data_IF_612423499955
#
_entry.id   IF_612423499955
#
_cell.length_a   1.000
_cell.length_b   1.000
_cell.length_c   1.000
_cell.angle_alpha   90.00
_cell.angle_beta   90.00
_cell.angle_gamma   90.00
#
_symmetry.space_group_name_H-M   'P 1'
#
loop_
_entity.id
_entity.type
_entity.pdbx_description
1 polymer ?
#
# COMPACT_ATOMS: atom_id res chain seq x y z
N UNK A 1 -21.89 -0.23 23.72
CA UNK A 1 -22.26 0.99 22.58
C UNK A 1 -20.57 1.10 21.86
N UNK A 2 -20.69 0.62 20.68
CA UNK A 2 -19.70 0.77 19.28
C UNK A 2 -19.27 1.86 19.28
N UNK A 3 -18.87 2.91 19.08
CA UNK A 3 -18.54 4.37 18.88
C UNK A 3 -18.06 3.94 17.39
N UNK A 4 -18.98 4.41 16.45
CA UNK A 4 -18.61 4.38 15.35
C UNK A 4 -17.39 5.27 14.50
N UNK A 5 -16.33 5.04 14.30
CA UNK A 5 -15.54 5.68 13.97
C UNK A 5 -15.69 6.47 12.93
N UNK A 6 -15.89 8.02 12.69
CA UNK A 6 -16.12 9.49 12.15
C UNK A 6 -14.70 9.49 11.05
N UNK A 7 -14.86 9.07 9.68
CA UNK A 7 -13.84 9.73 8.57
C UNK A 7 -14.21 11.03 8.17
N UNK A 8 -13.39 12.16 8.53
CA UNK A 8 -13.75 13.10 7.52
C UNK A 8 -13.09 13.65 6.46
N UNK A 9 -12.87 13.86 5.28
CA UNK A 9 -11.56 14.30 3.98
C UNK A 9 -12.07 16.10 4.38
N UNK A 10 -11.31 16.29 4.38
CA UNK A 10 -11.19 17.70 4.38
C UNK A 10 -10.32 18.52 3.47
N UNK A 11 -10.26 19.32 2.40
CA UNK A 11 -9.28 20.07 1.55
C UNK A 11 -8.92 21.50 2.20
N UNK A 12 -7.68 21.18 2.34
CA UNK A 12 -6.65 22.26 3.15
C UNK A 12 -6.52 23.36 1.72
N UNK A 13 -6.81 25.29 2.29
CA UNK A 13 -7.03 25.99 1.80
C UNK A 13 -5.62 26.90 2.07
N UNK A 14 -5.47 27.58 0.70
CA UNK A 14 -4.14 28.11 0.90
C UNK A 14 -4.65 29.52 1.65
N UNK A 15 -3.95 30.29 2.72
CA UNK A 15 -3.53 31.57 3.00
C UNK A 15 -2.42 32.55 2.20
N UNK A 16 -3.46 33.71 1.91
CA UNK A 16 -2.90 35.00 1.07
C UNK A 16 -2.02 35.08 1.85
N UNK A 17 -0.86 35.79 1.64
CA UNK A 17 0.46 36.28 2.16
C UNK A 17 0.69 35.73 3.46
N UNK A 18 1.70 34.67 3.27
CA UNK A 18 1.79 33.71 4.75
C UNK A 18 3.40 33.80 3.70
N UNK A 19 4.35 34.60 4.49
CA UNK A 19 5.69 34.51 3.66
C UNK A 19 6.52 33.73 4.30
N UNK A 20 6.31 33.13 5.12
CA UNK A 20 6.94 32.13 6.70
C UNK A 20 6.02 31.33 6.80
N UNK A 21 6.61 29.66 6.88
CA UNK A 21 5.67 28.77 7.39
C UNK A 21 4.81 28.08 6.18
N UNK A 22 3.85 27.13 6.57
CA UNK A 22 3.36 26.17 5.70
C UNK A 22 2.02 27.01 5.77
N UNK A 23 1.35 27.66 4.38
CA UNK A 23 -0.02 28.24 4.08
C UNK A 23 -0.85 27.81 4.00
N UNK A 24 -1.05 26.61 3.90
CA UNK A 24 -1.63 25.08 4.03
C UNK A 24 -2.58 25.50 5.06
N UNK A 25 -3.92 25.96 5.55
CA UNK A 25 -5.16 25.97 6.64
C UNK A 25 -6.20 25.07 6.76
N UNK A 26 -6.27 24.29 7.78
CA UNK A 26 -8.29 23.70 7.49
C UNK A 26 -9.14 24.37 7.77
N UNK A 27 -10.43 24.60 6.82
CA UNK A 27 -11.51 24.74 7.17
C UNK A 27 -12.18 24.53 8.22
N UNK A 28 -12.91 25.78 9.15
CA UNK A 28 -13.13 25.74 10.48
C UNK A 28 -11.99 25.73 11.42
N UNK A 29 -10.40 26.04 11.36
CA UNK A 29 -9.65 26.92 11.65
C UNK A 29 -8.71 25.41 12.99
N UNK A 30 -7.88 25.41 14.05
CA UNK A 30 -7.75 24.53 14.98
C UNK A 30 -8.07 23.78 15.36
N UNK A 31 -9.75 23.31 15.60
CA UNK A 31 -10.23 22.58 16.37
C UNK A 31 -10.18 21.09 16.14
N UNK A 32 -10.15 21.15 14.63
CA UNK A 32 -10.28 19.49 13.96
C UNK A 32 -8.76 18.81 14.25
N UNK A 33 -7.74 20.00 14.14
CA UNK A 33 -6.44 19.71 14.63
C UNK A 33 -6.30 18.86 15.67
N UNK A 34 -6.65 19.61 16.70
CA UNK A 34 -6.38 19.04 18.38
C UNK A 34 -7.50 17.49 18.08
N UNK A 35 -8.91 17.92 18.00
CA UNK A 35 -9.45 16.83 18.62
C UNK A 35 -9.65 15.86 17.01
N UNK A 36 -9.14 15.11 16.34
CA UNK A 36 -8.66 14.03 15.31
C UNK A 36 -7.53 12.96 16.30
N UNK A 37 -7.96 12.06 16.03
CA UNK A 37 -7.03 10.98 16.88
C UNK A 37 -5.90 10.58 15.75
N UNK A 38 -6.77 10.68 14.69
CA UNK A 38 -5.66 10.37 13.44
C UNK A 38 -5.70 11.57 12.38
N UNK A 39 -4.43 12.16 11.90
CA UNK A 39 -4.83 12.53 11.15
C UNK A 39 -3.73 12.49 9.56
N UNK A 40 -4.46 12.51 8.47
CA UNK A 40 -3.32 11.77 7.18
C UNK A 40 -3.33 13.04 5.83
N UNK A 41 -2.29 13.18 5.93
CA UNK A 41 -1.85 14.39 4.79
C UNK A 41 -1.72 13.30 2.91
N UNK A 42 -2.80 13.13 2.35
CA UNK A 42 -2.47 12.52 0.64
C UNK A 42 -2.04 13.65 -0.09
N UNK A 43 -1.48 13.33 -0.77
CA UNK A 43 -0.79 14.24 -1.94
C UNK A 43 -0.71 13.53 -3.41
N UNK A 44 -1.02 14.20 -4.07
CA UNK A 44 -0.94 13.63 -5.48
C UNK A 44 1.03 13.90 -5.89
N UNK A 45 1.55 12.82 -6.61
CA UNK A 45 3.03 12.79 -7.00
C UNK A 45 3.33 12.70 -8.23
N UNK A 46 2.79 11.51 -8.83
CA UNK A 46 3.06 11.49 -10.26
C UNK A 46 2.03 10.72 -10.71
N UNK A 47 1.71 11.34 -12.16
CA UNK A 47 0.20 10.48 -13.22
C UNK A 47 0.73 8.86 -13.96
N UNK A 48 0.24 8.60 -13.76
CA UNK A 48 0.19 6.47 -13.82
C UNK A 48 -0.55 7.07 -14.92
N UNK A 49 0.22 6.84 -16.41
CA UNK A 49 0.13 6.78 -17.73
C UNK A 49 0.18 5.17 -18.23
N UNK A 50 -0.72 5.05 -19.36
CA UNK A 50 -0.32 3.89 -20.59
C UNK A 50 -0.80 4.09 -21.52
N UNK A 51 0.02 4.24 -22.63
CA UNK A 51 0.21 4.84 -23.71
C UNK A 51 -0.18 6.51 -23.26
N UNK A 52 -1.16 6.82 -24.28
CA UNK A 52 -1.97 7.99 -24.67
C UNK A 52 -2.28 8.53 -23.10
N UNK A 53 -3.00 7.50 -22.75
CA UNK A 53 -3.89 7.42 -21.47
C UNK A 53 -3.81 7.83 -19.92
N UNK A 54 -4.35 8.61 -19.22
CA UNK A 54 -4.01 8.70 -17.49
C UNK A 54 -5.19 8.15 -16.99
N UNK A 55 -4.18 6.66 -17.01
CA UNK A 55 -5.66 5.83 -16.23
C UNK A 55 -5.52 6.07 -14.61
N UNK A 56 -4.57 6.98 -13.98
CA UNK A 56 -4.67 7.35 -12.37
C UNK A 56 -3.31 7.91 -11.81
N UNK A 57 -3.04 8.61 -10.68
CA UNK A 57 -2.11 9.22 -9.99
C UNK A 57 -1.27 8.29 -9.06
N UNK A 58 -0.41 8.12 -8.79
CA UNK A 58 0.53 7.74 -7.25
C UNK A 58 0.10 8.93 -6.08
N UNK A 59 0.07 8.52 -5.67
CA UNK A 59 -0.57 9.68 -3.89
C UNK A 59 1.09 9.28 -2.92
N UNK A 60 1.35 10.08 -1.94
CA UNK A 60 1.81 9.71 -1.07
C UNK A 60 0.87 10.05 -0.03
N UNK A 61 0.60 8.76 1.25
CA UNK A 61 0.03 9.41 2.43
C UNK A 61 0.84 9.30 3.43
N UNK A 62 0.71 10.13 3.95
CA UNK A 62 1.82 10.70 4.91
C UNK A 62 1.23 11.08 6.43
N UNK A 63 1.64 10.22 7.68
CA UNK A 63 0.65 10.30 8.92
C UNK A 63 1.15 11.63 9.89
N UNK A 64 0.68 12.46 9.66
CA UNK A 64 0.69 13.56 10.37
C UNK A 64 0.70 13.71 11.95
N UNK A 65 -0.49 13.42 12.76
CA UNK A 65 -1.02 13.30 13.36
C UNK A 65 -1.32 11.80 13.79
N UNK A 66 -0.99 10.89 15.29
CA UNK A 66 -1.33 9.61 15.03
C UNK A 66 -1.18 9.91 16.87
N UNK A 67 -2.40 9.30 17.87
CA UNK A 67 -2.83 9.40 19.17
C UNK A 67 -2.37 7.80 19.93
N UNK A 68 -2.75 6.56 18.68
CA UNK A 68 -2.34 5.48 18.93
C UNK A 68 -1.67 5.01 18.70
N UNK A 69 -0.41 5.35 17.41
CA UNK A 69 0.76 4.53 17.59
C UNK A 69 1.72 6.06 16.67
N UNK A 70 2.81 5.31 16.15
CA UNK A 70 3.74 6.41 16.43
C UNK A 70 3.53 7.13 15.06
N UNK A 71 3.94 8.56 14.85
CA UNK A 71 3.34 9.22 13.70
C UNK A 71 4.64 9.32 12.82
N UNK A 72 4.77 10.39 11.84
CA UNK A 72 5.15 10.22 10.57
C UNK A 72 5.73 9.15 9.70
N UNK A 73 5.24 8.22 9.68
CA UNK A 73 5.47 7.53 8.70
C UNK A 73 4.22 7.74 7.16
N UNK A 74 4.88 7.70 6.09
CA UNK A 74 4.54 7.79 4.56
C UNK A 74 4.66 6.76 4.05
N UNK A 75 3.68 6.40 2.79
CA UNK A 75 3.92 4.86 2.14
C UNK A 75 3.46 6.15 0.61
N UNK A 76 3.50 5.01 -0.18
CA UNK A 76 3.21 5.58 -2.04
C UNK A 76 2.47 4.55 -2.00
N UNK A 77 0.97 4.89 -3.35
CA UNK A 77 0.67 4.01 -3.20
C UNK A 77 -0.32 4.40 -5.04
N UNK A 78 -0.75 3.48 -5.75
CA UNK A 78 -1.23 3.84 -6.99
C UNK A 78 -2.79 4.37 -6.72
N UNK A 79 -3.06 5.07 -7.46
CA UNK A 79 -4.74 5.27 -7.30
C UNK A 79 -5.09 5.21 -8.63
N UNK A 80 -6.19 4.16 -9.09
CA UNK A 80 -6.28 4.45 -10.52
C UNK A 80 -7.77 4.75 -10.28
N UNK A 81 -8.24 5.04 -11.53
CA UNK A 81 -9.73 5.92 -12.03
C UNK A 81 -10.42 5.24 -12.25
N UNK A 82 -11.56 5.04 -11.64
CA UNK A 82 -12.46 3.53 -11.25
C UNK A 82 -12.36 2.50 -10.40
N UNK A 83 -11.06 2.04 -10.16
CA UNK A 83 -11.00 0.80 -9.69
C UNK A 83 -10.39 1.42 -7.89
N UNK A 84 -9.96 2.59 -7.64
CA UNK A 84 -9.36 2.91 -6.54
C UNK A 84 -7.89 2.50 -6.39
N UNK A 85 -7.73 1.93 -5.11
CA UNK A 85 -5.66 1.60 -4.70
C UNK A 85 -5.77 0.60 -5.34
N UNK A 86 -4.57 0.52 -5.96
CA UNK A 86 -4.41 -0.89 -7.07
C UNK A 86 -3.62 -1.80 -5.50
N UNK A 87 -4.08 -2.56 -4.99
CA UNK A 87 -3.72 -3.93 -4.19
C UNK A 87 -2.75 -4.78 -4.76
N UNK A 88 -2.63 -5.06 -5.86
CA UNK A 88 -1.66 -5.70 -6.58
C UNK A 88 0.10 -4.89 -6.73
N UNK A 89 -0.45 -3.35 -6.99
CA UNK A 89 1.13 -2.49 -7.17
C UNK A 89 1.39 -2.29 -5.35
N UNK A 90 0.24 -2.35 -4.35
CA UNK A 90 0.85 -2.51 -2.93
C UNK A 90 1.66 -3.40 -2.85
N UNK A 91 1.24 -4.87 -3.04
CA UNK A 91 1.62 -6.28 -2.58
C UNK A 91 3.17 -6.22 -3.30
N UNK A 92 3.41 -5.75 -4.45
CA UNK A 92 4.79 -5.66 -5.39
C UNK A 92 5.33 -4.59 -4.57
N UNK A 93 5.17 -4.00 -4.67
CA UNK A 93 6.40 -3.04 -3.83
C UNK A 93 6.48 -3.22 -2.43
N UNK A 94 5.72 -3.82 -1.92
CA UNK A 94 6.35 -4.40 -0.71
C UNK A 94 6.86 -5.62 -0.19
N UNK A 95 6.63 -6.78 -1.45
CA UNK A 95 7.42 -7.87 -1.43
C UNK A 95 8.71 -7.50 -2.10
N UNK A 96 8.76 -6.43 -2.58
CA UNK A 96 10.38 -6.13 -3.53
C UNK A 96 10.78 -5.40 -2.41
N UNK A 97 10.16 -4.60 -1.99
CA UNK A 97 10.66 -4.13 0.26
C UNK A 97 11.53 -5.23 0.73
N UNK A 98 10.59 -6.01 0.79
CA UNK A 98 10.84 -7.39 1.99
C UNK A 98 11.61 -8.54 1.39
N UNK A 99 12.05 -8.34 0.13
CA UNK A 99 13.40 -9.05 -0.73
C UNK A 99 12.09 -10.40 -1.19
N UNK A 100 11.34 -10.42 -1.17
CA UNK A 100 10.28 -11.84 -1.57
C UNK A 100 10.60 -11.49 -2.86
N UNK A 101 10.27 -10.91 -3.62
CA UNK A 101 9.99 -10.76 -4.80
C UNK A 101 11.28 -10.09 -5.20
N UNK A 102 12.44 -10.61 -5.95
CA UNK A 102 13.76 -10.23 -6.25
C UNK A 102 13.70 -9.44 -7.63
N UNK A 103 14.10 -8.30 -8.10
CA UNK A 103 14.41 -7.31 -8.83
C UNK A 103 15.48 -6.82 -9.61
N UNK A 104 15.62 -7.26 -10.82
CA UNK A 104 16.81 -7.33 -11.79
C UNK A 104 16.71 -6.81 -12.53
N UNK A 105 17.08 -5.74 -12.77
CA UNK A 105 17.08 -4.81 -13.51
C UNK A 105 15.32 -4.18 -13.50
N UNK A 106 14.75 -4.50 -14.95
CA UNK A 106 13.49 -4.45 -15.42
C UNK A 106 12.32 -5.08 -14.99
N UNK A 107 13.27 -6.69 -14.86
CA UNK A 107 12.97 -8.03 -14.15
C UNK A 107 12.18 -8.31 -12.90
N UNK A 108 11.41 -8.77 -13.04
CA UNK A 108 10.35 -9.21 -11.27
C UNK A 108 11.04 -10.86 -11.44
N UNK A 109 11.13 -11.94 -10.28
CA UNK A 109 11.18 -13.11 -9.97
C UNK A 109 10.93 -13.51 -9.16
N UNK A 110 10.16 -14.66 -8.55
CA UNK A 110 9.76 -14.92 -7.48
C UNK A 110 9.68 -16.23 -7.28
N UNK A 111 10.67 -16.72 -6.24
CA UNK A 111 10.90 -18.82 -6.11
C UNK A 111 11.78 -19.29 -7.58
N UNK A 112 12.99 -18.01 -8.48
CA UNK A 112 13.23 -18.60 -9.67
C UNK A 112 12.30 -18.24 -10.99
N UNK A 113 11.33 -18.27 -10.80
CA UNK A 113 10.24 -18.12 -11.57
C UNK A 113 10.24 -16.68 -12.14
N UNK A 114 9.88 -16.27 -13.60
CA UNK A 114 10.24 -14.80 -13.71
C UNK A 114 8.55 -14.72 -13.88
N UNK A 115 8.20 -13.52 -13.26
CA UNK A 115 6.96 -12.83 -13.44
C UNK A 115 6.45 -11.76 -14.69
N UNK A 116 7.57 -11.23 -15.17
CA UNK A 116 7.42 -9.89 -16.18
C UNK A 116 8.71 -9.02 -15.85
N UNK A 117 8.03 -8.50 -17.29
CA UNK A 117 9.38 -7.29 -17.25
C UNK A 117 8.34 -6.05 -16.89
N UNK A 118 8.90 -5.04 -15.85
CA UNK A 118 8.40 -4.00 -15.85
C UNK A 118 6.96 -4.03 -14.91
N UNK A 119 6.61 -2.61 -13.89
CA UNK A 119 5.77 -2.95 -12.92
C UNK A 119 4.53 -3.35 -12.96
N UNK A 120 3.91 -3.00 -14.55
CA UNK A 120 2.48 -3.25 -14.94
C UNK A 120 2.30 -4.28 -15.40
N UNK A 121 3.41 -5.02 -15.83
CA UNK A 121 3.29 -6.58 -16.45
C UNK A 121 2.94 -7.40 -15.07
N UNK A 122 4.19 -7.07 -14.23
CA UNK A 122 4.36 -7.72 -12.94
C UNK A 122 2.69 -7.59 -11.93
N UNK A 123 2.00 -6.74 -12.47
CA UNK A 123 0.78 -6.36 -11.69
C UNK A 123 -0.11 -7.25 -12.00
N UNK A 124 -0.28 -7.07 -13.48
CA UNK A 124 -1.07 -8.09 -14.35
C UNK A 124 -0.39 -9.31 -14.18
N UNK A 125 0.08 -10.05 -14.21
CA UNK A 125 0.44 -11.49 -13.62
C UNK A 125 0.20 -11.99 -12.37
N UNK A 126 0.47 -11.05 -11.37
CA UNK A 126 -0.22 -11.14 -10.36
C UNK A 126 -1.43 -11.01 -10.17
N UNK A 127 -2.03 -10.58 -10.82
CA UNK A 127 -4.20 -10.48 -10.92
C UNK A 127 -4.32 -11.88 -11.68
N UNK A 128 -3.32 -12.23 -12.50
CA UNK A 128 -3.87 -13.52 -13.33
C UNK A 128 -3.55 -14.73 -12.71
N UNK A 129 -2.47 -14.57 -11.84
CA UNK A 129 -2.05 -15.77 -10.76
C UNK A 129 -2.83 -15.28 -9.37
N UNK A 130 -3.59 -15.29 -8.68
CA UNK A 130 -4.45 -15.40 -7.23
C UNK A 130 -3.68 -15.97 -6.28
N UNK A 131 -3.30 -17.29 -6.43
CA UNK A 131 -2.82 -17.95 -5.28
C UNK A 131 -1.46 -17.64 -5.04
N UNK A 132 -0.99 -17.12 -5.60
CA UNK A 132 0.58 -16.56 -5.79
C UNK A 132 0.44 -15.68 -5.25
N UNK A 133 -0.36 -14.56 -5.52
CA UNK A 133 -0.43 -13.14 -4.65
C UNK A 133 -1.02 -13.21 -3.66
N UNK A 134 -1.64 -14.42 -2.84
CA UNK A 134 -1.94 -14.83 -1.54
C UNK A 134 -1.02 -15.45 -0.91
N UNK A 135 0.10 -16.05 -1.66
CA UNK A 135 0.86 -16.65 -0.72
C UNK A 135 2.47 -15.59 -0.51
N UNK A 136 2.21 -14.78 -1.31
CA UNK A 136 2.92 -13.17 -1.22
C UNK A 136 2.70 -12.51 -0.29
N UNK A 137 1.32 -12.17 0.25
CA UNK A 137 0.72 -11.06 0.67
C UNK A 137 0.94 -12.01 2.38
N UNK A 138 0.45 -13.70 2.58
CA UNK A 138 0.71 -14.20 3.70
C UNK A 138 1.97 -13.93 4.46
N UNK A 139 3.20 -14.20 3.35
CA UNK A 139 4.30 -14.22 4.01
C UNK A 139 4.71 -12.70 4.14
N UNK A 140 4.07 -11.86 3.32
CA UNK A 140 4.43 -10.36 4.21
C UNK A 140 4.10 -10.24 5.42
N UNK A 141 2.65 -10.62 5.51
CA UNK A 141 1.72 -10.67 6.80
C UNK A 141 2.66 -10.79 7.84
N UNK A 142 3.61 -11.77 8.22
CA UNK A 142 4.46 -12.99 8.79
C UNK A 142 5.55 -11.91 9.07
N UNK A 143 6.37 -11.88 8.19
CA UNK A 143 7.63 -10.81 8.74
C UNK A 143 7.30 -9.45 8.89
N UNK A 144 6.14 -8.90 8.92
CA UNK A 144 5.38 -7.97 9.80
C UNK A 144 4.65 -8.00 10.90
N UNK A 145 4.80 -9.30 11.48
CA UNK A 145 4.01 -9.87 12.63
C UNK A 145 2.45 -9.62 12.84
N UNK A 146 2.07 -9.33 11.68
CA UNK A 146 0.22 -9.26 11.39
C UNK A 146 -0.40 -10.27 11.33
N UNK A 147 0.26 -11.32 11.36
CA UNK A 147 -0.47 -12.60 11.81
C UNK A 147 0.65 -13.48 12.15
N UNK A 148 -0.07 -14.37 13.57
CA UNK A 148 0.81 -15.57 13.81
C UNK A 148 1.62 -16.59 12.76
N UNK A 149 3.01 -17.04 13.23
CA UNK A 149 3.22 -18.11 12.23
C UNK A 149 2.43 -18.98 12.58
N UNK A 150 1.80 -19.04 11.60
CA UNK A 150 1.06 -20.51 11.58
C UNK A 150 1.69 -22.03 11.23
N UNK A 151 2.16 -22.84 11.79
CA UNK A 151 2.73 -23.98 11.30
C UNK A 151 2.39 -24.47 9.99
N UNK A 152 3.07 -24.10 8.88
CA UNK A 152 2.96 -24.84 7.70
C UNK A 152 2.83 -26.00 7.99
N UNK A 153 1.79 -26.89 8.52
CA UNK A 153 2.12 -28.18 8.17
C UNK A 153 2.78 -28.83 6.63
N UNK A 154 3.61 -29.42 6.70
CA UNK A 154 4.09 -29.97 5.21
C UNK A 154 3.01 -31.25 5.61
N UNK A 155 1.80 -31.55 5.24
CA UNK A 155 1.51 -32.57 4.79
C UNK A 155 2.29 -33.16 3.74
N UNK A 156 3.24 -34.10 3.93
CA UNK A 156 4.10 -35.60 3.31
C UNK A 156 2.79 -36.07 3.23
N UNK A 157 2.80 -36.49 1.81
CA UNK A 157 2.05 -37.46 1.56
C UNK A 157 2.51 -38.69 1.95
N UNK A 158 1.83 -39.28 2.65
CA UNK A 158 2.13 -40.88 3.19
C UNK A 158 2.39 -41.66 2.31
N UNK A 159 3.49 -42.14 1.77
CA UNK A 159 3.83 -43.15 0.94
C UNK A 159 3.37 -44.54 1.67
N UNK A 160 2.14 -44.78 0.91
CA UNK A 160 1.61 -46.48 1.00
C UNK A 160 2.53 -47.35 0.51
N UNK A 161 2.92 -47.97 1.37
CA UNK A 161 3.66 -49.06 1.74
C UNK A 161 2.94 -50.59 1.38
N UNK A 162 2.64 -51.31 0.38
CA UNK A 162 1.71 -52.38 0.51
C UNK A 162 3.19 -53.24 0.73
N UNK A 163 2.38 -54.14 1.32
CA UNK A 163 2.95 -55.26 1.92
C UNK A 163 1.96 -56.71 1.21
#
# INVERSE_FOLDING_TARGET
STRRQRQMCIRDRSKIGVVFGNPETTTGGNALKFYSSVRLDVRKTTQIKSADEVLGHRIRVKVVKNKLAPPFRSTELDLIYGKGISIMGVLLDLAVSAEIIQKSGTWFSYNKERMGQGRENTIRFLTENPEMAEEIDTRLRQIHHLIPETEIETETPAESAEA
#
